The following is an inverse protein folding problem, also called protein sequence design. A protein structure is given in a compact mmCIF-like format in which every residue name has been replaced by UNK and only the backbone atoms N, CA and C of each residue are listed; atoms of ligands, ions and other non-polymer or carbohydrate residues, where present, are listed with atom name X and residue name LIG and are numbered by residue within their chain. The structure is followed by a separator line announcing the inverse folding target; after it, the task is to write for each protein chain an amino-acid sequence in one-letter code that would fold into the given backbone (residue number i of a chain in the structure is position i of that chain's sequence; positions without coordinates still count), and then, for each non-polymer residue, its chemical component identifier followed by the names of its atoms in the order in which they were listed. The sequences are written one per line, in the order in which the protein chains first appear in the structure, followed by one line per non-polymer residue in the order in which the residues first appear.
data_IF_789184749732
#
_entry.id   IF_789184749732
#
_cell.length_a   1.000
_cell.length_b   1.000
_cell.length_c   1.000
_cell.angle_alpha   90.00
_cell.angle_beta   90.00
_cell.angle_gamma   90.00
#
_symmetry.space_group_name_H-M   'P 1'
#
loop_
_entity.id
_entity.type
_entity.pdbx_description
1 polymer ?
#
# COMPACT_ATOMS: atom_id res chain seq x y z
N UNK A 1 -15.98 5.08 -25.46
CA UNK A 1 -14.97 3.89 -24.90
C UNK A 1 -15.29 4.69 -23.45
N UNK A 2 -14.99 3.63 -22.71
CA UNK A 2 -15.15 4.88 -20.96
C UNK A 2 -13.50 4.71 -20.62
N UNK A 3 -13.50 6.16 -19.58
CA UNK A 3 -11.91 6.46 -18.84
C UNK A 3 -11.88 5.46 -17.90
N UNK A 4 -11.13 5.19 -17.56
CA UNK A 4 -11.11 4.77 -15.88
C UNK A 4 -10.25 5.85 -15.51
N UNK A 5 -11.09 5.99 -14.01
CA UNK A 5 -10.05 7.37 -13.08
C UNK A 5 -9.52 6.18 -12.15
N UNK A 6 -8.18 6.61 -11.50
CA UNK A 6 -7.47 6.59 -10.93
C UNK A 6 -7.59 7.51 -9.85
N UNK A 7 -7.16 7.01 -8.88
CA UNK A 7 -7.11 7.81 -7.48
C UNK A 7 -6.58 7.29 -6.57
N UNK A 8 -5.44 8.39 -6.29
CA UNK A 8 -4.66 7.34 -4.97
C UNK A 8 -5.31 8.48 -3.55
N UNK A 9 -5.14 7.77 -2.62
CA UNK A 9 -5.59 8.63 -1.40
C UNK A 9 -4.88 7.88 -0.11
N UNK A 10 -5.33 8.47 1.03
CA UNK A 10 -4.98 7.71 2.30
C UNK A 10 -5.90 7.04 2.78
N UNK A 11 -5.88 5.79 3.33
CA UNK A 11 -6.50 5.02 3.71
C UNK A 11 -7.56 5.14 4.90
N UNK A 12 -8.21 4.86 4.84
CA UNK A 12 -9.20 4.92 6.07
C UNK A 12 -9.83 3.46 6.74
N UNK A 13 -10.41 3.60 7.94
CA UNK A 13 -10.13 2.43 8.82
C UNK A 13 -11.62 1.86 7.96
N UNK A 14 -12.51 2.46 7.42
CA UNK A 14 -13.56 1.34 6.62
C UNK A 14 -12.83 0.75 5.32
N UNK A 15 -12.01 1.26 4.93
CA UNK A 15 -11.16 0.62 3.62
C UNK A 15 -10.12 -0.67 4.14
N UNK A 16 -10.34 -1.21 5.79
CA UNK A 16 -9.26 -2.44 6.48
C UNK A 16 -9.46 -3.81 5.93
N UNK A 17 -11.27 -3.60 5.53
CA UNK A 17 -11.44 -5.06 5.03
C UNK A 17 -10.67 -5.23 3.93
N UNK A 18 -11.57 -4.40 2.96
CA UNK A 18 -11.31 -4.55 1.28
C UNK A 18 -9.65 -4.60 1.54
N UNK A 19 -8.75 -3.69 2.13
CA UNK A 19 -7.59 -3.64 1.79
C UNK A 19 -6.74 -5.00 2.57
N UNK A 20 -7.21 -5.63 3.67
CA UNK A 20 -7.07 -7.38 3.87
C UNK A 20 -6.83 -8.08 2.85
N UNK A 21 -8.19 -8.18 1.92
CA UNK A 21 -8.27 -9.22 1.06
C UNK A 21 -7.73 -8.74 -0.59
N UNK A 22 -7.60 -7.50 -0.25
CA UNK A 22 -6.97 -7.03 -1.83
C UNK A 22 -4.75 -7.67 -1.49
N UNK A 23 -4.78 -6.95 -0.52
CA UNK A 23 -3.55 -7.79 -0.24
C UNK A 23 -3.07 -9.27 -0.04
N UNK A 24 -4.05 -9.95 0.20
CA UNK A 24 -3.97 -11.13 -0.13
C UNK A 24 -3.91 -11.58 -0.98
N UNK A 25 -4.47 -11.35 -2.09
CA UNK A 25 -5.13 -11.80 -3.44
C UNK A 25 -4.18 -11.60 -4.33
N UNK A 26 -3.21 -10.39 -4.22
CA UNK A 26 -1.84 -9.98 -4.56
C UNK A 26 -0.76 -10.64 -4.74
N UNK A 27 -0.78 -11.22 -3.29
CA UNK A 27 0.19 -12.22 -3.15
C UNK A 27 -0.14 -13.91 -2.98
N UNK A 28 -1.57 -14.01 -3.18
CA UNK A 28 -1.99 -15.26 -3.58
C UNK A 28 -1.35 -16.51 -4.02
N UNK A 29 -0.57 -15.94 -5.00
CA UNK A 29 0.17 -16.94 -6.03
C UNK A 29 1.96 -16.72 -6.09
N UNK A 30 1.88 -15.39 -4.92
CA UNK A 30 3.29 -14.56 -5.71
C UNK A 30 4.81 -15.72 -5.00
N UNK A 31 5.77 -16.05 -6.15
CA UNK A 31 6.74 -16.73 -5.24
C UNK A 31 7.03 -15.82 -3.88
N UNK A 32 8.64 -16.59 -3.09
CA UNK A 32 8.74 -16.00 -1.78
C UNK A 32 7.58 -15.11 -1.31
N UNK A 33 6.41 -15.59 -1.08
CA UNK A 33 5.36 -15.07 -0.22
C UNK A 33 5.17 -16.35 0.90
N UNK A 34 4.78 -16.14 1.89
CA UNK A 34 4.55 -16.88 3.25
C UNK A 34 2.77 -17.12 3.38
N UNK A 35 2.03 -16.06 2.73
CA UNK A 35 0.92 -15.85 2.99
C UNK A 35 0.31 -14.65 3.86
N UNK A 36 1.46 -14.29 4.40
CA UNK A 36 0.68 -13.36 5.94
C UNK A 36 1.02 -11.83 5.86
N UNK A 37 0.96 -11.42 4.49
CA UNK A 37 1.55 -10.22 4.16
C UNK A 37 0.36 -9.09 4.36
N UNK A 38 -0.84 -9.66 4.47
CA UNK A 38 -2.04 -9.24 5.20
C UNK A 38 -2.13 -8.73 6.22
N UNK A 39 -1.82 -9.97 7.14
CA UNK A 39 -1.37 -9.99 8.83
C UNK A 39 -0.86 -9.11 9.03
N UNK A 40 0.97 -8.87 8.20
CA UNK A 40 1.61 -7.97 8.53
C UNK A 40 0.64 -6.44 8.23
N UNK A 41 0.29 -6.16 7.57
CA UNK A 41 -0.19 -4.82 7.70
C UNK A 41 -1.25 -4.48 8.47
N UNK A 42 -2.05 -4.96 8.89
CA UNK A 42 -2.51 -5.43 10.26
C UNK A 42 -1.99 -4.68 11.43
N UNK A 43 -0.97 -5.92 11.67
CA UNK A 43 0.23 -5.03 12.63
C UNK A 43 1.02 -3.98 12.69
N UNK A 44 1.12 -3.51 11.35
CA UNK A 44 2.31 -2.26 11.01
C UNK A 44 0.91 -1.52 11.57
N UNK A 45 0.04 -1.29 11.34
CA UNK A 45 -0.99 -0.37 11.89
C UNK A 45 -1.19 0.34 13.05
N UNK A 46 -0.91 -1.52 13.95
CA UNK A 46 -0.76 -0.73 15.63
C UNK A 46 0.64 -0.94 16.02
N UNK A 47 1.68 -0.55 15.17
CA UNK A 47 3.08 -0.73 15.59
C UNK A 47 3.44 1.57 15.95
N UNK A 48 4.12 1.73 16.34
CA UNK A 48 4.67 2.80 16.85
C UNK A 48 4.95 3.57 15.53
N UNK A 49 5.85 2.78 14.39
CA UNK A 49 5.89 3.04 13.39
C UNK A 49 5.14 3.45 12.12
N UNK A 50 4.16 2.98 12.41
CA UNK A 50 2.99 3.69 11.53
C UNK A 50 3.06 4.65 11.39
N UNK A 51 3.08 5.32 10.03
CA UNK A 51 2.35 6.84 9.63
C UNK A 51 1.39 6.82 8.86
N UNK A 52 0.24 7.20 8.87
CA UNK A 52 -1.30 7.04 8.43
C UNK A 52 -1.15 7.52 7.59
N UNK A 53 -0.50 8.92 7.06
CA UNK A 53 -0.64 9.88 5.58
C UNK A 53 0.29 9.00 4.88
N UNK A 54 1.25 7.53 4.92
CA UNK A 54 1.68 6.77 4.00
C UNK A 54 1.34 5.51 4.08
N UNK A 55 0.09 5.42 4.34
CA UNK A 55 -0.95 3.88 4.16
C UNK A 55 -1.96 4.38 3.21
N UNK A 56 -1.44 4.28 1.57
CA UNK A 56 -2.54 4.75 0.78
C UNK A 56 -3.02 3.60 0.04
N UNK A 57 -4.23 4.25 -0.51
CA UNK A 57 -4.79 3.06 -1.55
C UNK A 57 -4.94 3.92 -2.98
N UNK A 58 -5.42 2.61 -3.56
CA UNK A 58 -5.30 3.32 -5.10
C UNK A 58 -6.89 2.51 -5.36
N UNK A 59 -8.03 3.65 -5.99
CA UNK A 59 -9.12 3.45 -6.07
C UNK A 59 -9.35 3.83 -7.35
N UNK A 60 -9.73 2.61 -8.42
CA UNK A 60 -10.23 2.62 -9.73
C UNK A 60 -11.41 2.47 -9.74
N UNK A 61 -12.65 3.43 -10.50
CA UNK A 61 -13.95 3.21 -10.64
C UNK A 61 -14.70 2.64 -9.11
N UNK A 62 -14.16 3.68 -8.45
CA UNK A 62 -14.87 2.84 -7.05
C UNK A 62 -14.65 1.98 -6.48
N UNK A 63 -13.71 1.12 -6.86
CA UNK A 63 -12.74 -0.18 -6.46
C UNK A 63 -11.43 -0.23 -5.97
N UNK A 64 -11.42 -0.32 -4.59
CA UNK A 64 -10.08 -0.21 -4.06
C UNK A 64 -9.44 -1.60 -5.05
N UNK A 65 -8.07 -0.80 -5.79
CA UNK A 65 -7.20 -2.18 -6.55
C UNK A 65 -5.88 -2.05 -5.69
N UNK A 66 -5.63 -1.70 -5.29
CA UNK A 66 -3.96 -1.50 -4.95
C UNK A 66 -4.04 -0.88 -3.43
N UNK A 67 -2.73 -1.29 -3.06
CA UNK A 67 -2.39 -0.01 -1.59
C UNK A 67 -0.52 -0.42 -1.30
N UNK A 68 -0.29 0.25 -0.68
CA UNK A 68 0.94 0.57 -0.70
C UNK A 68 1.36 1.11 1.29
N UNK A 69 2.40 0.68 2.10
CA UNK A 69 2.50 1.34 2.97
C UNK A 69 3.53 1.58 3.35
N UNK A 70 4.03 2.55 3.79
CA UNK A 70 5.67 2.89 4.33
C UNK A 70 5.53 2.80 5.58
N UNK A 71 6.38 2.93 6.70
CA UNK A 71 6.75 2.21 7.84
C UNK A 71 7.85 2.83 8.27
N UNK A 72 8.02 3.55 9.58
CA UNK A 72 9.68 4.31 9.78
C UNK A 72 10.60 3.31 10.18
N UNK A 73 11.80 2.51 9.99
CA UNK A 73 12.86 2.19 10.55
C UNK A 73 14.46 2.77 10.97
N UNK A 74 14.85 2.09 11.64
CA UNK A 74 15.86 2.66 11.72
C UNK A 74 17.44 1.82 10.95
N UNK A 75 18.22 2.12 10.29
CA UNK A 75 19.38 1.10 9.94
C UNK A 75 20.59 2.06 10.35
N UNK A 76 21.38 0.83 11.02
CA UNK A 76 22.59 2.04 11.28
C UNK A 76 22.39 3.59 12.18
N UNK A 77 21.80 3.15 12.87
CA UNK A 77 21.48 4.77 13.70
C UNK A 77 20.73 5.79 12.75
N UNK A 78 20.14 6.01 11.52
CA UNK A 78 19.47 6.61 10.20
C UNK A 78 18.11 6.45 10.45
N UNK A 79 17.12 7.07 10.86
CA UNK A 79 15.60 6.73 10.29
C UNK A 79 15.49 7.02 9.02
N UNK A 80 15.02 5.70 8.46
CA UNK A 80 14.66 6.12 6.67
C UNK A 80 13.09 5.38 7.11
N UNK A 81 12.94 4.95 5.70
CA UNK A 81 11.34 4.84 5.24
C UNK A 81 11.28 3.18 4.61
N UNK A 82 10.56 2.24 5.17
CA UNK A 82 10.64 1.01 4.30
C UNK A 82 9.26 0.56 4.02
N UNK A 83 9.47 0.13 3.11
CA UNK A 83 8.38 0.30 2.15
C UNK A 83 7.73 -1.73 2.51
N UNK A 84 6.47 -1.81 2.91
CA UNK A 84 5.56 -2.90 3.45
C UNK A 84 4.50 -3.29 4.04
N UNK A 85 3.87 -3.63 2.39
CA UNK A 85 4.16 -3.79 1.18
C UNK A 85 3.54 -3.15 -0.14
N UNK A 86 3.76 -3.52 -0.91
CA UNK A 86 3.19 -2.54 -2.26
C UNK A 86 2.56 -3.99 -2.79
N UNK A 87 0.69 -3.72 -3.22
CA UNK A 87 0.49 -4.41 -3.11
C UNK A 87 -0.48 -4.65 -4.05
N UNK A 88 -0.96 -4.72 -5.57
CA UNK A 88 -1.97 -4.42 -6.65
C UNK A 88 -2.76 -5.68 -6.84
N UNK A 89 -4.15 -6.02 -7.01
CA UNK A 89 -5.02 -6.98 -7.87
C UNK A 89 -4.23 -7.12 -8.60
N UNK A 90 -4.11 -9.24 -9.00
CA UNK A 90 -3.71 -9.27 -10.26
C UNK A 90 -4.15 -8.95 -11.66
N UNK A 91 -4.97 -8.70 -11.78
CA UNK A 91 -6.51 -8.26 -12.80
C UNK A 91 -6.03 -6.50 -13.38
N UNK A 92 -4.65 -5.85 -12.53
CA UNK A 92 -4.96 -4.27 -12.41
C UNK A 92 -3.41 -4.44 -12.34
N UNK A 93 -2.71 -5.41 -12.25
CA UNK A 93 -0.88 -5.05 -12.58
C UNK A 93 -0.98 -4.86 -13.99
N UNK A 94 0.89 -4.36 -13.93
CA UNK A 94 1.16 -3.95 -15.13
C UNK A 94 0.54 -2.34 -16.02
N UNK A 95 0.04 -1.56 -15.23
CA UNK A 95 -0.86 -0.47 -15.53
C UNK A 95 -0.10 0.46 -15.16
N UNK A 96 1.28 0.09 -14.30
CA UNK A 96 1.30 1.53 -13.43
C UNK A 96 1.14 1.47 -12.29
N UNK A 97 0.22 1.00 -11.77
CA UNK A 97 -0.92 1.50 -10.87
C UNK A 97 0.00 1.18 -9.40
N UNK A 98 1.27 0.54 -9.59
CA UNK A 98 2.38 0.37 -8.34
C UNK A 98 3.15 1.53 -8.66
N UNK A 99 3.56 1.86 -9.29
CA UNK A 99 4.67 3.25 -9.54
C UNK A 99 3.59 4.38 -8.82
N UNK A 100 2.61 4.48 -9.43
CA UNK A 100 1.60 5.60 -9.19
C UNK A 100 1.41 6.03 -7.39
N UNK A 101 1.17 4.56 -6.73
CA UNK A 101 1.32 4.76 -5.58
C UNK A 101 2.99 4.98 -4.85
N UNK A 102 3.65 4.31 -5.40
CA UNK A 102 4.96 4.64 -4.90
C UNK A 102 5.43 6.28 -5.39
N UNK A 103 4.64 6.98 -6.15
CA UNK A 103 5.26 8.08 -6.16
C UNK A 103 4.75 9.37 -5.35
N UNK A 104 3.84 8.62 -5.46
CA UNK A 104 2.50 9.84 -4.44
C UNK A 104 2.78 8.89 -2.42
N UNK A 105 3.36 8.18 -2.45
CA UNK A 105 4.24 7.45 -1.47
C UNK A 105 5.26 8.77 -0.84
N UNK A 106 5.94 9.03 -1.98
CA UNK A 106 7.66 9.71 -1.77
C UNK A 106 6.93 10.94 -1.60
N UNK A 107 6.30 11.57 -2.69
CA UNK A 107 5.47 12.92 -2.75
C UNK A 107 5.13 13.58 -1.13
N UNK A 108 4.25 12.77 -0.54
CA UNK A 108 3.84 12.48 0.42
C UNK A 108 4.96 12.58 1.48
N UNK A 109 5.99 11.82 1.45
CA UNK A 109 7.34 11.64 2.48
C UNK A 109 7.76 12.71 2.62
N UNK A 110 8.14 13.12 1.15
CA UNK A 110 8.89 15.17 1.61
C UNK A 110 8.11 16.28 1.80
N UNK A 111 6.54 16.09 1.76
CA UNK A 111 6.06 17.39 2.59
C UNK A 111 6.08 17.06 4.14
N UNK A 112 6.28 16.17 4.52
CA UNK A 112 6.35 15.47 6.13
C UNK A 112 7.86 16.19 6.52
N UNK A 113 8.72 15.69 5.73
CA UNK A 113 10.04 15.64 6.10
C UNK A 113 10.88 14.49 6.84
#
# INVERSE_FOLDING_TARGET
MEVSILIIRQERPEDYDTVYHVVKEAFENAEYTDGNEQNLVAALRKSKSFIPELSLVAVEDEKIVGHILFTKAVVQGVEVLALAPLSVLPDYQNRGIGLSLMKEGHSIAHKLG
#
